data_IF_660218477933
#
_entry.id   IF_660218477933
#
_cell.length_a   1.000
_cell.length_b   1.000
_cell.length_c   1.000
_cell.angle_alpha   90.00
_cell.angle_beta   90.00
_cell.angle_gamma   90.00
#
_symmetry.space_group_name_H-M   'P 1'
#
loop_
_entity.id
_entity.type
_entity.pdbx_description
1 polymer ?
#
# COMPACT_ATOMS: atom_id res chain seq x y z
N UNK A 1 2.84 12.50 -8.32
CA UNK A 1 2.15 11.83 -6.79
C UNK A 1 1.67 11.04 -6.88
N UNK A 2 0.23 11.24 -7.55
CA UNK A 2 -1.16 10.45 -7.52
C UNK A 2 -0.85 9.54 -9.12
N UNK A 3 -0.13 9.70 -9.97
CA UNK A 3 0.11 7.99 -10.50
C UNK A 3 1.09 7.31 -9.69
N UNK A 4 1.66 8.02 -8.78
CA UNK A 4 2.63 6.69 -8.34
C UNK A 4 2.13 5.93 -7.12
N UNK A 5 1.33 6.72 -6.51
CA UNK A 5 0.24 6.34 -5.85
C UNK A 5 -1.04 5.07 -6.20
N UNK A 6 -1.10 5.36 -7.47
CA UNK A 6 -2.42 4.93 -8.28
C UNK A 6 -2.23 3.52 -8.10
N UNK A 7 -1.28 2.72 -8.32
CA UNK A 7 -1.21 1.38 -7.59
C UNK A 7 -1.64 1.05 -6.35
N UNK A 8 -0.61 1.03 -5.68
CA UNK A 8 -1.15 1.24 -3.91
C UNK A 8 -2.91 1.58 -3.61
N UNK A 9 -3.24 2.05 -4.20
CA UNK A 9 -4.86 2.68 -3.82
C UNK A 9 -5.67 1.84 -4.65
N UNK A 10 -4.81 1.34 -6.13
CA UNK A 10 -6.18 0.31 -6.76
C UNK A 10 -5.67 -1.04 -5.95
N UNK A 11 -4.44 -1.83 -5.62
CA UNK A 11 -3.75 -3.03 -5.36
C UNK A 11 -4.83 -3.01 -4.03
N UNK A 12 -4.44 -2.29 -3.05
CA UNK A 12 -4.68 -2.74 -1.54
C UNK A 12 -6.15 -3.04 -1.76
N UNK A 13 -7.06 -2.05 -1.96
CA UNK A 13 -8.50 -2.83 -1.71
C UNK A 13 -9.03 -3.83 -2.87
N UNK A 14 -8.00 -4.11 -4.02
CA UNK A 14 -8.51 -5.49 -4.90
C UNK A 14 -8.22 -6.93 -4.33
N UNK A 15 -6.48 -6.92 -3.03
CA UNK A 15 -6.09 -7.31 -1.90
C UNK A 15 -6.90 -8.31 -0.99
N UNK A 16 -7.87 -7.02 -0.68
CA UNK A 16 -8.31 -7.08 0.86
C UNK A 16 -9.61 -7.09 0.79
N UNK A 17 -10.06 -7.13 -0.58
CA UNK A 17 -11.73 -7.58 -0.75
C UNK A 17 -12.73 -6.37 -0.44
N UNK A 18 -11.58 -4.84 -0.12
CA UNK A 18 -12.33 -3.58 0.03
C UNK A 18 -13.11 -3.00 -1.19
N UNK A 19 -13.95 -1.95 -1.44
CA UNK A 19 -14.66 -1.46 -2.39
C UNK A 19 -13.64 -0.45 -2.91
N UNK A 20 -12.58 -0.36 -3.88
CA UNK A 20 -11.59 0.28 -4.57
C UNK A 20 -12.21 1.82 -4.48
N UNK A 21 -13.76 2.06 -5.19
CA UNK A 21 -14.49 3.60 -5.13
C UNK A 21 -14.08 3.73 -3.87
N UNK A 22 -14.45 3.14 -2.97
CA UNK A 22 -14.77 3.65 -1.16
C UNK A 22 -13.43 4.42 -0.97
N UNK A 23 -12.36 3.38 -1.45
CA UNK A 23 -11.04 3.64 -1.32
C UNK A 23 -9.76 4.77 -1.63
N UNK A 24 -10.23 4.99 -3.02
CA UNK A 24 -10.16 5.76 -3.83
C UNK A 24 -10.56 7.33 -3.33
N UNK A 25 -12.12 7.23 -2.79
CA UNK A 25 -12.97 8.60 -2.44
C UNK A 25 -12.18 8.55 -0.59
N UNK A 26 -11.88 7.80 -0.02
CA UNK A 26 -11.25 8.61 1.27
C UNK A 26 -9.87 8.82 1.31
N UNK A 27 -9.45 7.89 0.41
CA UNK A 27 -7.57 8.99 -0.16
C UNK A 27 -8.01 9.87 -0.56
N UNK A 28 -8.85 10.52 -1.28
CA UNK A 28 -9.14 11.67 -2.41
C UNK A 28 -9.15 12.95 -0.96
N UNK A 29 -10.60 12.79 -0.29
CA UNK A 29 -11.01 13.51 1.19
C UNK A 29 -10.07 13.67 2.09
N UNK A 30 -9.25 12.16 2.35
CA UNK A 30 -7.71 12.13 3.37
C UNK A 30 -7.23 13.16 3.01
N UNK A 31 -6.57 13.18 1.83
CA UNK A 31 -5.60 14.24 1.32
C UNK A 31 -6.14 15.67 1.48
N UNK A 32 -6.94 16.07 0.96
CA UNK A 32 -7.67 17.34 1.05
C UNK A 32 -7.71 17.75 2.34
N UNK A 33 -8.44 17.14 3.21
CA UNK A 33 -8.14 17.44 4.71
C UNK A 33 -6.76 17.58 5.21
N UNK A 34 -5.96 16.54 4.73
CA UNK A 34 -4.38 16.73 5.33
C UNK A 34 -3.86 17.91 4.59
N UNK A 35 -3.83 18.44 3.25
CA UNK A 35 -3.04 19.55 2.68
C UNK A 35 -4.21 21.27 3.33
N UNK A 36 -5.18 21.00 3.50
CA UNK A 36 -6.33 21.92 4.52
C UNK A 36 -5.17 22.74 6.10
N UNK A 37 -5.15 21.54 6.56
CA UNK A 37 -4.41 21.24 8.10
C UNK A 37 -3.09 21.54 7.97
N UNK A 38 -2.66 21.04 6.69
CA UNK A 38 -0.45 21.59 6.74
C UNK A 38 -0.71 22.87 5.70
N UNK A 39 -1.79 23.43 5.40
CA UNK A 39 -2.00 24.99 5.06
C UNK A 39 -0.98 24.28 3.73
N UNK A 40 -0.87 23.62 2.86
CA UNK A 40 -0.29 23.22 1.66
C UNK A 40 1.23 23.22 1.63
N UNK A 41 1.86 23.29 2.73
CA UNK A 41 3.10 23.15 3.27
C UNK A 41 3.85 21.88 2.51
N UNK A 42 3.11 20.66 2.91
CA UNK A 42 3.78 19.50 2.84
C UNK A 42 2.80 18.71 1.38
N UNK A 43 2.66 18.70 0.56
CA UNK A 43 2.71 18.76 -0.53
C UNK A 43 2.88 16.95 -0.73
N UNK A 44 2.15 16.31 -0.39
CA UNK A 44 2.30 15.01 -0.22
C UNK A 44 0.60 14.02 -0.17
N UNK A 45 0.15 13.37 -1.09
CA UNK A 45 -0.92 12.60 -1.54
C UNK A 45 -0.84 11.31 -0.37
N UNK A 46 -1.98 11.22 0.03
CA UNK A 46 -2.35 9.88 1.29
C UNK A 46 -2.51 8.92 0.42
N UNK A 47 -2.03 7.55 0.86
CA UNK A 47 -2.76 6.65 -0.75
C UNK A 47 -2.04 5.53 1.08
N UNK A 48 -2.61 4.45 0.66
CA UNK A 48 -3.21 2.80 1.09
C UNK A 48 -1.76 2.37 1.34
N UNK A 49 -1.61 1.85 2.93
CA UNK A 49 -0.25 1.12 3.01
C UNK A 49 -0.36 -0.15 2.82
N UNK A 50 0.92 -0.99 1.86
CA UNK A 50 0.46 -2.31 2.21
C UNK A 50 1.00 -3.02 3.42
N UNK A 51 1.28 -1.96 4.10
CA UNK A 51 1.75 -2.69 6.00
C UNK A 51 0.27 -3.54 6.21
N UNK A 52 -0.97 -2.77 6.34
CA UNK A 52 -1.95 -3.13 6.53
C UNK A 52 -2.83 -4.53 5.63
N UNK A 53 -2.45 -4.96 4.17
CA UNK A 53 -2.64 -5.81 3.95
C UNK A 53 -3.09 -7.26 4.39
N UNK A 54 -1.88 -7.76 5.00
CA UNK A 54 -1.85 -9.16 6.16
C UNK A 54 -3.59 -8.60 7.05
N UNK A 55 -3.13 -7.40 7.78
CA UNK A 55 -3.79 -7.56 8.81
C UNK A 55 -5.47 -7.35 9.12
N UNK A 56 -5.30 -6.34 7.76
CA UNK A 56 -7.05 -6.39 6.70
C UNK A 56 -7.66 -7.90 6.33
N UNK A 57 -6.57 -8.35 5.68
CA UNK A 57 -7.01 -9.82 5.36
C UNK A 57 -7.24 -10.73 6.29
N UNK A 58 -6.83 -10.53 7.23
CA UNK A 58 -6.74 -11.30 8.25
C UNK A 58 -8.01 -11.20 9.09
N UNK A 59 -8.37 -9.87 9.18
CA UNK A 59 -9.30 -9.23 9.97
C UNK A 59 -10.81 -9.81 9.23
N UNK A 60 -10.91 -9.62 7.72
CA UNK A 60 -11.79 -9.57 7.14
C UNK A 60 -12.20 -11.40 7.66
N UNK A 61 -11.10 -11.98 7.61
CA UNK A 61 -11.69 -13.80 6.93
C UNK A 61 -12.36 -13.85 8.61
N UNK A 62 -11.68 -13.61 9.94
CA UNK A 62 -12.01 -13.75 11.11
C UNK A 62 -13.39 -13.57 11.88
N UNK A 63 -13.16 -11.79 11.47
CA UNK A 63 -14.20 -11.15 12.20
C UNK A 63 -15.27 -10.53 11.14
N UNK A 64 -15.00 -10.84 10.34
CA UNK A 64 -15.99 -9.95 8.95
C UNK A 64 -15.41 -8.03 8.28
N UNK A 65 -16.30 -8.34 7.39
CA UNK A 65 -15.69 -6.87 6.94
C UNK A 65 -16.13 -5.28 7.94
N UNK A 66 -17.49 -5.23 8.40
CA UNK A 66 -17.42 -4.02 9.89
C UNK A 66 -16.92 -4.05 10.83
N UNK A 67 -16.27 -5.08 11.29
CA UNK A 67 -15.59 -5.36 12.78
C UNK A 67 -14.13 -4.64 12.21
N UNK A 68 -13.93 -4.64 11.12
CA UNK A 68 -12.32 -4.87 10.52
C UNK A 68 -12.42 -3.45 10.37
N UNK A 69 -13.04 -2.83 9.23
CA UNK A 69 -13.36 -1.38 9.13
C UNK A 69 -13.61 -0.62 10.70
N UNK A 70 -13.98 -0.71 11.80
CA UNK A 70 -13.92 -0.49 12.85
C UNK A 70 -12.39 -0.54 13.31
N UNK A 71 -11.83 -1.46 13.39
CA UNK A 71 -10.77 -1.69 13.82
C UNK A 71 -9.72 -0.91 12.88
N UNK A 72 -10.20 -0.53 11.85
CA UNK A 72 -9.68 0.83 10.80
C UNK A 72 -9.27 1.85 11.70
N UNK A 73 -10.56 2.50 11.57
CA UNK A 73 -11.11 3.56 12.56
C UNK A 73 -10.00 3.67 13.67
N UNK A 74 -10.00 2.63 14.76
CA UNK A 74 -9.37 2.86 15.86
C UNK A 74 -7.69 3.12 15.74
N UNK A 75 -7.47 2.48 15.10
CA UNK A 75 -6.00 2.25 14.70
C UNK A 75 -5.55 3.88 13.90
N UNK A 76 -6.68 4.71 13.22
CA UNK A 76 -6.72 6.08 12.81
C UNK A 76 -6.49 7.12 14.41
N UNK A 77 -7.23 6.65 15.46
CA UNK A 77 -7.02 7.42 16.67
C UNK A 77 -5.43 7.01 17.21
N UNK A 78 -4.96 5.41 16.94
CA UNK A 78 -3.93 5.93 17.86
C UNK A 78 -2.85 6.93 16.98
N UNK A 79 -2.81 6.81 15.65
CA UNK A 79 -1.91 7.49 14.63
C UNK A 79 -2.20 9.55 15.83
N UNK A 80 -3.42 9.86 15.86
CA UNK A 80 -3.63 10.68 16.60
C UNK A 80 -3.49 11.10 17.92
N UNK A 81 -3.11 10.01 18.67
CA UNK A 81 -2.45 10.12 20.15
C UNK A 81 -0.95 10.40 19.99
N UNK A 82 -0.43 9.26 19.28
CA UNK A 82 0.85 9.52 18.46
C UNK A 82 1.22 11.17 17.87
N UNK A 83 0.50 11.67 17.33
CA UNK A 83 0.84 12.81 16.69
C UNK A 83 1.01 13.87 17.96
N UNK A 84 0.01 13.91 18.92
CA UNK A 84 0.09 14.86 20.21
C UNK A 84 0.87 14.42 21.00
N UNK A 85 1.41 13.12 21.14
CA UNK A 85 2.52 12.85 21.72
C UNK A 85 3.85 13.39 21.13
N UNK A 86 3.83 13.50 19.93
CA UNK A 86 5.14 13.89 19.29
C UNK A 86 5.14 15.58 19.37
N UNK A 87 4.13 16.52 19.21
CA UNK A 87 3.87 17.27 19.60
C UNK A 87 4.09 18.03 21.03
N UNK A 88 3.80 16.79 22.06
CA UNK A 88 4.42 17.23 23.62
C UNK A 88 5.87 17.24 23.81
N UNK A 89 6.08 15.63 23.60
CA UNK A 89 7.66 15.72 24.12
C UNK A 89 8.49 15.52 22.90
N UNK A 90 8.52 16.29 21.31
CA UNK A 90 8.84 15.94 20.46
C UNK A 90 9.80 15.28 19.93
N UNK A 91 10.25 15.36 18.32
CA UNK A 91 10.20 13.90 17.44
C UNK A 91 11.42 12.99 18.42
N UNK A 92 11.78 14.04 18.78
CA UNK A 92 13.53 12.79 19.30
C UNK A 92 13.15 11.20 20.22
N UNK A 93 11.59 11.91 20.84
CA UNK A 93 11.00 10.76 21.71
C UNK A 93 10.88 9.37 20.82
N UNK A 94 9.85 9.85 19.55
CA UNK A 94 9.53 8.64 18.56
C UNK A 94 10.71 8.23 18.04
N UNK A 95 11.45 8.63 17.57
CA UNK A 95 13.40 8.33 17.28
C UNK A 95 14.28 7.34 18.41
N UNK A 96 14.23 7.65 19.50
CA UNK A 96 14.24 6.43 20.61
C UNK A 96 12.97 5.53 20.87
N UNK A 97 12.33 6.20 20.46
CA UNK A 97 11.32 4.51 20.98
C UNK A 97 11.17 3.65 19.62
N UNK A 98 11.10 4.25 18.95
CA UNK A 98 11.30 3.15 17.33
C UNK A 98 12.71 3.65 16.52
N UNK A 99 14.20 2.84 16.90
CA UNK A 99 15.18 3.51 16.60
C UNK A 99 15.54 2.47 14.97
N UNK A 100 16.28 2.81 14.32
CA UNK A 100 16.18 1.87 13.15
C UNK A 100 16.97 0.40 12.94
N UNK A 101 17.06 -0.07 14.16
CA UNK A 101 17.40 -1.51 14.32
C UNK A 101 15.92 -2.21 14.63
N UNK A 102 14.65 -1.38 15.22
CA UNK A 102 13.44 -2.07 15.38
C UNK A 102 13.09 -1.74 13.96
N UNK A 103 13.03 -0.98 13.53
CA UNK A 103 12.34 -0.45 12.13
C UNK A 103 12.47 -1.18 11.12
N UNK A 104 14.03 -1.29 11.27
CA UNK A 104 14.20 -2.90 9.70
C UNK A 104 13.68 -3.98 10.10
N UNK A 105 13.74 -4.46 10.63
CA UNK A 105 13.11 -5.88 10.70
C UNK A 105 11.98 -6.03 10.22
N UNK A 106 11.23 -4.83 10.98
CA UNK A 106 9.35 -4.68 11.10
C UNK A 106 9.76 -4.49 9.57
N UNK A 107 9.89 -4.13 8.67
CA UNK A 107 10.09 -3.36 7.12
C UNK A 107 10.42 -4.73 6.68
N UNK A 108 11.61 -6.01 6.77
CA UNK A 108 11.72 -6.87 6.43
C UNK A 108 10.81 -7.99 5.88
N UNK A 109 10.32 -7.84 7.57
CA UNK A 109 9.03 -8.70 8.29
C UNK A 109 7.72 -8.46 7.48
N UNK A 110 7.56 -7.23 7.26
CA UNK A 110 6.32 -6.65 5.99
C UNK A 110 6.76 -7.29 4.59
N UNK A 111 7.52 -7.01 4.01
CA UNK A 111 7.73 -7.70 2.62
C UNK A 111 8.08 -8.98 2.38
N UNK A 112 8.47 -9.80 3.38
CA UNK A 112 8.21 -11.48 3.64
C UNK A 112 6.74 -11.97 3.81
N UNK A 113 5.90 -11.20 4.59
CA UNK A 113 4.54 -11.23 4.21
C UNK A 113 3.93 -11.49 3.02
N UNK A 114 4.53 -10.38 2.52
CA UNK A 114 3.98 -10.11 0.90
C UNK A 114 4.72 -10.75 -0.19
N UNK A 115 5.57 -11.41 0.62
CA UNK A 115 6.00 -12.55 -0.99
C UNK A 115 5.04 -13.30 -0.86
N UNK A 116 4.94 -14.31 -0.70
CA UNK A 116 3.75 -14.97 -0.95
C UNK A 116 2.48 -14.72 -1.81
N UNK A 117 1.60 -13.75 -1.26
CA UNK A 117 0.74 -12.70 -2.36
C UNK A 117 1.48 -12.64 -3.75
N UNK A 118 2.28 -11.50 -3.84
CA UNK A 118 3.09 -11.45 -4.97
C UNK A 118 3.37 -13.11 -5.84
N UNK A 119 3.46 -13.46 -5.44
CA UNK A 119 3.73 -15.05 -6.06
C UNK A 119 2.60 -15.74 -6.71
N UNK A 120 1.57 -15.56 -5.84
CA UNK A 120 0.01 -16.24 -6.24
C UNK A 120 -0.26 -15.43 -7.29
N UNK A 121 -0.35 -14.00 -7.13
CA UNK A 121 -0.63 -13.11 -8.44
C UNK A 121 0.27 -13.03 -9.63
N UNK A 122 1.18 -13.21 -9.65
CA UNK A 122 1.93 -13.48 -10.85
C UNK A 122 1.83 -14.88 -11.16
N UNK A 123 1.36 -15.35 -10.43
CA UNK A 123 0.37 -17.17 -11.20
C UNK A 123 -0.60 -17.26 -11.43
N UNK A 124 -1.33 -16.08 -11.47
CA UNK A 124 -2.48 -15.75 -11.53
C UNK A 124 -3.98 -16.27 -11.17
N UNK A 125 -3.27 -16.20 -9.43
CA UNK A 125 -4.56 -16.76 -8.60
C UNK A 125 -4.52 -15.42 -7.93
N UNK A 126 -5.34 -15.14 -6.84
CA UNK A 126 -6.02 -14.33 -6.11
C UNK A 126 -4.83 -14.41 -5.13
N UNK A 127 -4.76 -13.07 -4.28
CA UNK A 127 -3.71 -12.67 -3.38
C UNK A 127 -3.11 -13.81 -1.91
N UNK A 128 -4.59 -14.57 -2.20
CA UNK A 128 -4.56 -15.46 -0.84
C UNK A 128 -4.58 -16.83 -1.44
N UNK A 129 -4.39 -17.07 -2.72
CA UNK A 129 -3.82 -18.51 -3.59
C UNK A 129 -5.08 -19.15 -3.75
N UNK A 130 -6.34 -18.70 -3.26
CA UNK A 130 -7.32 -19.74 -2.90
C UNK A 130 -8.15 -20.17 -4.30
N UNK A 131 -8.04 -19.05 -5.15
CA UNK A 131 -8.91 -19.55 -6.56
C UNK A 131 -7.52 -18.69 -7.77
N UNK A 132 -8.05 -19.32 -8.85
CA UNK A 132 -7.51 -19.07 -9.86
C UNK A 132 -8.38 -17.85 -10.60
N UNK A 133 -7.94 -17.13 -11.42
CA UNK A 133 -8.04 -15.69 -11.91
C UNK A 133 -7.68 -16.21 -13.30
N UNK A 134 -6.33 -16.45 -14.24
CA UNK A 134 -6.01 -16.45 -14.84
C UNK A 134 -5.28 -17.91 -15.34
N UNK A 135 -5.46 -18.96 -16.67
CA UNK A 135 -4.35 -19.95 -16.92
C UNK A 135 -3.08 -19.75 -16.40
N UNK A 136 -2.13 -20.24 -15.57
CA UNK A 136 -0.66 -20.11 -15.42
C UNK A 136 0.01 -19.88 -16.52
N UNK A 137 0.41 -20.90 -17.37
CA UNK A 137 1.15 -19.98 -18.73
C UNK A 137 1.03 -18.66 -18.69
N UNK A 138 -0.44 -18.11 -18.82
CA UNK A 138 -0.72 -16.88 -19.32
C UNK A 138 -0.07 -15.57 -18.61
N UNK A 139 -0.49 -16.07 -16.86
CA UNK A 139 -0.45 -15.56 -16.55
C UNK A 139 0.98 -15.15 -15.83
N UNK A 140 1.91 -16.54 -16.03
CA UNK A 140 3.57 -16.25 -15.84
C UNK A 140 3.59 -15.36 -17.70
N UNK A 141 3.53 -15.70 -18.07
CA UNK A 141 3.79 -14.79 -19.55
C UNK A 141 3.84 -12.66 -19.20
N UNK A 142 2.64 -12.24 -18.68
CA UNK A 142 1.71 -11.30 -18.51
C UNK A 142 3.23 -10.49 -17.11
N UNK A 143 3.15 -11.30 -16.36
CA UNK A 143 4.03 -11.06 -15.15
C UNK A 143 5.21 -10.72 -15.66
N UNK A 144 5.74 -11.72 -16.10
CA UNK A 144 7.28 -11.18 -16.72
C UNK A 144 7.81 -10.26 -17.58
N UNK A 145 6.48 -10.08 -18.43
CA UNK A 145 6.52 -8.98 -19.47
C UNK A 145 6.27 -7.38 -18.22
N UNK A 146 5.71 -7.39 -17.97
CA UNK A 146 4.97 -6.37 -16.99
C UNK A 146 5.95 -6.23 -15.91
N UNK A 147 6.73 -7.02 -15.38
CA UNK A 147 7.93 -7.01 -14.82
C UNK A 147 9.28 -6.35 -15.54
N UNK A 148 9.14 -6.90 -16.45
CA UNK A 148 10.28 -6.83 -17.37
C UNK A 148 10.59 -4.85 -17.86
N UNK A 149 9.30 -4.61 -18.19
CA UNK A 149 8.79 -3.39 -18.62
C UNK A 149 9.31 -2.60 -17.51
N UNK A 150 8.83 -2.63 -16.10
CA UNK A 150 8.79 -2.01 -15.15
C UNK A 150 10.36 -1.75 -14.78
N UNK A 151 11.48 -3.28 -14.79
CA UNK A 151 12.45 -2.99 -14.38
C UNK A 151 13.27 -2.18 -15.35
N UNK A 152 12.62 -2.17 -16.76
CA UNK A 152 13.29 -1.69 -17.86
C UNK A 152 13.10 0.14 -17.83
N UNK A 153 11.86 0.33 -17.52
CA UNK A 153 11.31 1.51 -17.51
C UNK A 153 12.14 2.42 -16.03
N UNK A 154 12.38 1.85 -14.58
CA UNK A 154 13.21 2.22 -13.83
C UNK A 154 14.30 2.50 -13.89
N UNK A 155 15.67 1.48 -15.28
CA UNK A 155 16.51 0.98 -15.22
C UNK A 155 16.98 2.61 -16.22
N UNK A 156 16.24 2.94 -17.55
CA UNK A 156 16.57 3.37 -18.54
C UNK A 156 15.87 4.70 -18.88
N UNK A 157 14.43 4.68 -18.09
CA UNK A 157 13.50 5.72 -18.02
C UNK A 157 14.37 7.19 -17.75
N UNK A 158 13.96 8.14 -18.28
CA UNK A 158 14.62 9.59 -18.16
C UNK A 158 13.34 10.30 -18.39
N UNK A 159 13.35 11.34 -17.22
CA UNK A 159 12.37 12.79 -17.02
C UNK A 159 11.40 11.79 -16.39
N UNK A 160 10.38 12.29 -17.09
CA UNK A 160 8.59 11.92 -16.52
C UNK A 160 8.19 10.48 -16.04
N UNK A 161 9.06 9.50 -17.01
CA UNK A 161 9.10 8.18 -17.67
C UNK A 161 9.66 7.14 -15.97
N UNK A 162 10.51 8.08 -15.54
CA UNK A 162 11.47 7.31 -14.40
C UNK A 162 10.39 7.20 -13.00
N UNK A 163 9.13 8.46 -13.21
CA UNK A 163 8.56 8.63 -11.73
C UNK A 163 7.26 7.51 -11.57
N UNK A 164 7.49 6.73 -12.75
CA UNK A 164 6.08 5.61 -13.46
C UNK A 164 6.22 4.35 -13.66
N UNK A 165 7.13 3.82 -13.05
CA UNK A 165 7.73 2.72 -13.68
C UNK A 165 6.46 1.49 -13.57
N UNK A 166 5.67 1.89 -12.17
CA UNK A 166 4.39 0.79 -12.42
C UNK A 166 3.49 0.73 -13.65
N UNK A 167 3.11 1.85 -13.75
CA UNK A 167 2.15 2.03 -14.82
C UNK A 167 2.40 1.80 -16.17
N UNK A 168 3.67 1.69 -16.55
CA UNK A 168 4.03 1.66 -17.40
C UNK A 168 4.02 0.18 -17.94
N UNK A 169 4.39 -0.72 -16.47
CA UNK A 169 4.20 -2.30 -16.12
C UNK A 169 3.15 -2.87 -16.45
N UNK A 170 1.48 -1.88 -16.07
CA UNK A 170 0.76 -2.30 -15.70
C UNK A 170 -0.07 -1.90 -17.54
N UNK A 171 0.45 -0.92 -18.69
CA UNK A 171 0.16 -0.86 -20.18
C UNK A 171 1.31 -1.84 -20.93
N UNK A 172 2.14 -2.89 -20.55
CA UNK A 172 2.67 -3.27 -21.18
C UNK A 172 2.36 -4.73 -21.28
#
# INVERSE_FOLDING_TARGET
MLFVAFGALVLVPILTGLDSNVALFTAGVGTLLFQLCTRGKVPIFLASSFAFIAPIIYGVQTWGMPQTLGALVCCGFVYFIVSALVRWRGTEFVLRLLPPIVTGPVIMVIGLILAPVAVNMALGKTGDGAQQIVPGNLALWISMTSLAATVLVSLLGKGFLRLMPILCGIVA
#
